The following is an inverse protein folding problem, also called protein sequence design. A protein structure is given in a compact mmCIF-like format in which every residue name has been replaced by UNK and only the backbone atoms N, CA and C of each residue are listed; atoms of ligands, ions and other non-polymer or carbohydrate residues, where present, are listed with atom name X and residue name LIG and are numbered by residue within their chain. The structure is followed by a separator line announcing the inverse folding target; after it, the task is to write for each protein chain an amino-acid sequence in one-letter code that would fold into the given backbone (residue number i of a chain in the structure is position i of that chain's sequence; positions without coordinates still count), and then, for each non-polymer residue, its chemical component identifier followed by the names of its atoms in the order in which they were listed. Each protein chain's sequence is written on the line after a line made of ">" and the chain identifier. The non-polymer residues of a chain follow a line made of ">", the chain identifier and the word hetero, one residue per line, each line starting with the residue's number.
data_IF_497721603203
#
_entry.id   IF_497721603203
#
_cell.length_a   1.000
_cell.length_b   1.000
_cell.length_c   1.000
_cell.angle_alpha   90.00
_cell.angle_beta   90.00
_cell.angle_gamma   90.00
#
_symmetry.space_group_name_H-M   'P 1'
#
loop_
_entity.id
_entity.type
_entity.pdbx_description
1 polymer ?
#
# COMPACT_ATOMS: atom_id res chain seq x y z
N UNK A 1 -29.41 -26.81 -20.78
CA UNK A 1 -28.10 -27.08 -20.94
C UNK A 1 -27.37 -25.63 -21.39
N UNK A 2 -27.05 -24.87 -20.43
CA UNK A 2 -26.56 -23.69 -20.74
C UNK A 2 -25.16 -24.10 -21.26
N UNK A 3 -24.76 -23.58 -22.52
CA UNK A 3 -23.12 -23.68 -23.22
C UNK A 3 -22.17 -23.23 -22.48
N UNK A 4 -21.04 -24.44 -22.52
CA UNK A 4 -20.08 -24.12 -21.26
C UNK A 4 -19.50 -22.92 -22.00
N UNK A 5 -19.62 -21.67 -21.85
CA UNK A 5 -18.86 -20.50 -22.36
C UNK A 5 -17.59 -20.54 -21.86
N UNK A 6 -16.66 -20.44 -22.01
CA UNK A 6 -15.06 -20.08 -21.18
C UNK A 6 -15.08 -18.81 -21.53
N UNK A 7 -15.15 -19.01 -19.42
CA UNK A 7 -14.61 -17.47 -19.23
C UNK A 7 -13.36 -16.81 -19.45
N UNK A 8 -13.45 -15.54 -20.39
CA UNK A 8 -12.88 -15.11 -21.02
C UNK A 8 -11.95 -13.95 -20.08
N UNK A 9 -10.78 -14.32 -19.23
CA UNK A 9 -10.60 -13.03 -18.73
C UNK A 9 -10.61 -11.58 -18.86
N UNK A 10 -10.73 -10.79 -18.15
CA UNK A 10 -10.48 -9.55 -18.35
C UNK A 10 -8.79 -8.99 -19.48
N UNK A 11 -9.07 -7.98 -20.16
CA UNK A 11 -7.54 -7.26 -20.14
C UNK A 11 -6.73 -6.12 -18.83
N UNK A 12 -6.00 -6.09 -19.21
CA UNK A 12 -5.02 -5.40 -18.30
C UNK A 12 -5.47 -3.87 -19.32
N UNK A 13 -6.23 -3.48 -20.46
CA UNK A 13 -6.21 -2.48 -21.13
C UNK A 13 -7.04 -1.89 -20.05
N UNK A 14 -8.16 -2.51 -20.01
CA UNK A 14 -9.15 -2.09 -19.02
C UNK A 14 -8.45 -1.27 -17.53
N UNK A 15 -8.04 -1.17 -17.28
CA UNK A 15 -6.73 -0.91 -16.30
C UNK A 15 -6.27 0.80 -16.49
N UNK A 16 -6.31 1.91 -16.38
CA UNK A 16 -5.45 2.92 -15.91
C UNK A 16 -4.16 3.06 -16.18
N UNK A 17 -3.28 3.06 -16.90
CA UNK A 17 -1.98 2.95 -16.92
C UNK A 17 -1.39 4.78 -16.13
N UNK A 18 -0.43 4.51 -15.35
CA UNK A 18 -0.35 5.78 -14.95
C UNK A 18 0.46 6.26 -15.96
N UNK A 19 0.25 7.66 -16.70
CA UNK A 19 0.41 8.78 -17.73
C UNK A 19 1.78 9.26 -16.44
N UNK A 20 3.16 8.87 -16.71
CA UNK A 20 3.77 9.64 -15.82
C UNK A 20 4.29 11.06 -16.24
N UNK A 21 2.93 11.61 -15.42
CA UNK A 21 3.15 13.25 -15.03
C UNK A 21 4.56 13.13 -14.43
N UNK A 22 5.34 14.40 -15.14
CA UNK A 22 6.68 14.96 -14.57
C UNK A 22 6.18 15.32 -12.96
N UNK A 23 6.73 14.65 -11.80
CA UNK A 23 6.20 15.10 -10.49
C UNK A 23 7.58 16.17 -10.07
N UNK A 24 7.40 16.88 -9.70
CA UNK A 24 8.75 17.10 -9.08
C UNK A 24 9.49 16.31 -8.11
N UNK A 25 10.86 16.17 -8.45
CA UNK A 25 11.41 15.33 -7.67
C UNK A 25 12.03 15.90 -6.41
N UNK A 26 11.34 15.26 -5.21
CA UNK A 26 11.72 15.34 -3.75
C UNK A 26 13.19 15.61 -3.58
N UNK A 27 13.94 16.64 -2.79
CA UNK A 27 15.18 16.32 -2.24
C UNK A 27 15.02 15.87 -1.22
N UNK A 28 15.55 14.56 -1.30
CA UNK A 28 15.09 13.64 -0.37
C UNK A 28 16.81 13.89 0.32
N UNK A 29 17.92 14.13 -0.17
CA UNK A 29 18.94 14.35 0.77
C UNK A 29 19.03 15.81 1.38
N UNK A 30 18.06 16.84 1.19
CA UNK A 30 18.29 17.83 2.23
C UNK A 30 17.12 17.23 3.20
N UNK A 31 15.94 16.89 2.98
CA UNK A 31 15.31 16.31 4.10
C UNK A 31 15.85 15.50 4.94
N UNK A 32 17.02 14.53 4.62
CA UNK A 32 17.60 13.89 4.87
C UNK A 32 18.80 14.52 6.40
N UNK A 33 19.30 15.56 5.79
CA UNK A 33 20.44 16.51 6.19
C UNK A 33 19.33 17.06 7.46
N UNK A 34 18.18 18.00 7.11
CA UNK A 34 17.35 18.18 8.22
C UNK A 34 17.16 17.18 9.50
N UNK A 35 16.56 16.02 9.37
CA UNK A 35 16.72 15.20 9.88
C UNK A 35 17.80 14.77 11.35
N UNK A 36 19.19 14.56 10.35
CA UNK A 36 19.97 14.84 11.50
C UNK A 36 20.47 15.69 12.28
N UNK A 37 20.08 16.88 11.55
CA UNK A 37 20.54 17.98 12.23
C UNK A 37 19.59 18.61 13.29
N UNK A 38 18.03 18.14 12.99
CA UNK A 38 17.50 18.12 14.26
C UNK A 38 17.43 16.95 15.16
N UNK A 39 17.53 15.91 15.07
CA UNK A 39 18.61 14.87 16.25
C UNK A 39 19.75 15.74 16.92
N UNK A 40 20.82 16.23 15.95
CA UNK A 40 21.40 16.77 16.91
C UNK A 40 21.30 18.00 17.51
N UNK A 41 20.22 18.68 17.39
CA UNK A 41 19.62 19.78 18.42
C UNK A 41 19.18 19.28 19.50
N UNK A 42 18.65 18.25 19.73
CA UNK A 42 17.81 16.96 20.76
C UNK A 42 19.14 16.75 21.76
N UNK A 43 20.94 16.30 21.18
CA UNK A 43 21.42 15.98 21.73
C UNK A 43 21.92 14.34 21.29
N UNK A 44 21.30 14.34 20.48
CA UNK A 44 21.08 12.63 19.77
C UNK A 44 22.22 12.19 18.14
N UNK A 45 23.38 11.89 18.18
CA UNK A 45 24.10 11.53 17.55
C UNK A 45 23.47 10.93 16.38
N UNK A 46 23.27 11.08 14.91
CA UNK A 46 22.66 10.26 14.15
C UNK A 46 23.65 9.78 13.01
N UNK A 47 23.58 9.43 12.05
CA UNK A 47 24.19 9.48 10.42
C UNK A 47 23.24 8.97 9.51
N UNK A 48 23.50 9.23 8.37
CA UNK A 48 22.22 8.99 7.59
C UNK A 48 22.52 7.62 6.83
N UNK A 49 21.85 6.73 6.66
CA UNK A 49 21.98 5.54 6.08
C UNK A 49 21.16 5.46 4.45
N UNK A 50 20.13 5.29 4.72
CA UNK A 50 19.27 5.38 3.01
C UNK A 50 18.17 6.05 3.17
N UNK A 51 17.80 6.10 1.95
CA UNK A 51 16.23 6.66 1.83
C UNK A 51 15.57 5.15 0.42
N UNK A 52 14.18 4.89 1.02
CA UNK A 52 12.85 4.99 0.61
C UNK A 52 11.62 4.99 0.09
N UNK A 53 11.35 5.04 -0.59
CA UNK A 53 9.89 5.33 -1.42
C UNK A 53 9.19 4.70 -1.87
N UNK A 54 7.65 4.86 -1.56
CA UNK A 54 6.53 4.23 -2.54
C UNK A 54 6.09 5.20 -3.36
N UNK A 55 6.02 6.23 -3.35
CA UNK A 55 5.83 7.19 -3.80
C UNK A 55 4.58 8.18 -2.86
N UNK A 56 3.89 7.87 -1.81
CA UNK A 56 3.20 8.50 -0.80
C UNK A 56 4.30 8.51 0.40
N UNK A 57 4.69 8.47 0.80
CA UNK A 57 5.78 8.38 1.95
C UNK A 57 7.36 7.95 1.40
N UNK A 58 8.33 8.94 1.75
CA UNK A 58 9.58 8.65 2.26
C UNK A 58 10.28 8.08 3.55
N UNK A 59 10.98 7.29 3.37
CA UNK A 59 11.42 6.45 4.76
C UNK A 59 12.77 6.97 4.46
N UNK A 60 13.08 7.40 5.58
CA UNK A 60 14.70 8.39 5.93
C UNK A 60 15.45 7.19 6.67
N UNK A 61 16.43 6.25 6.64
CA UNK A 61 16.96 5.24 7.56
C UNK A 61 18.13 5.69 8.23
N UNK A 62 18.52 6.07 9.19
CA UNK A 62 19.17 6.53 9.89
C UNK A 62 20.05 5.69 11.18
N UNK A 63 21.05 5.71 11.78
CA UNK A 63 21.64 4.91 12.39
C UNK A 63 22.20 6.01 13.39
N UNK A 64 21.68 5.29 14.82
CA UNK A 64 22.37 6.18 16.12
C UNK A 64 23.78 5.68 16.67
N UNK A 65 24.48 6.83 16.60
CA UNK A 65 25.94 6.74 17.29
C UNK A 65 25.94 6.39 18.45
N UNK A 66 24.78 6.98 19.56
CA UNK A 66 25.05 6.93 20.74
C UNK A 66 24.08 5.69 21.06
N UNK A 67 23.88 5.80 22.78
CA UNK A 67 23.42 4.59 23.32
C UNK A 67 22.06 4.75 23.96
N UNK A 68 21.51 5.64 23.25
CA UNK A 68 19.85 6.28 23.27
C UNK A 68 18.81 5.05 23.08
N UNK A 69 17.83 4.90 24.22
CA UNK A 69 16.87 4.59 24.36
C UNK A 69 15.66 5.11 23.21
N UNK A 70 15.44 4.02 21.74
CA UNK A 70 14.07 3.99 21.11
C UNK A 70 13.50 5.11 21.96
N UNK A 71 12.48 4.43 22.96
CA UNK A 71 11.45 5.33 23.64
C UNK A 71 11.70 6.78 23.05
N UNK A 72 12.73 7.01 23.70
CA UNK A 72 13.17 8.62 23.92
C UNK A 72 13.54 9.22 22.48
N UNK A 73 13.70 8.40 21.33
CA UNK A 73 13.92 8.67 19.98
C UNK A 73 12.28 8.73 19.25
N UNK A 74 11.33 8.16 20.00
CA UNK A 74 10.15 8.18 19.44
C UNK A 74 9.08 8.85 19.89
N UNK A 75 9.23 9.58 21.19
CA UNK A 75 9.81 10.51 21.67
C UNK A 75 8.98 12.04 21.47
N UNK A 76 10.24 12.13 20.56
CA UNK A 76 10.67 12.79 19.78
C UNK A 76 9.59 13.61 18.45
N UNK A 77 8.48 12.16 18.44
CA UNK A 77 7.64 12.12 17.09
C UNK A 77 7.20 14.03 17.18
N UNK A 78 6.67 14.10 17.95
CA UNK A 78 5.34 15.52 17.99
C UNK A 78 6.23 16.66 18.11
N UNK A 79 7.93 17.02 18.23
CA UNK A 79 8.39 17.98 18.13
C UNK A 79 9.12 18.07 16.81
N UNK A 80 9.33 16.76 16.00
CA UNK A 80 9.28 16.29 14.65
C UNK A 80 8.31 16.75 13.78
N UNK A 81 7.39 16.98 13.88
CA UNK A 81 6.09 17.14 13.08
C UNK A 81 5.80 18.88 13.38
N UNK A 82 6.21 19.30 14.63
CA UNK A 82 5.75 21.10 14.94
C UNK A 82 7.31 21.48 13.94
N UNK A 83 8.61 20.77 13.68
CA UNK A 83 9.61 21.43 12.78
C UNK A 83 9.67 21.20 11.46
N UNK A 84 8.95 19.96 11.05
CA UNK A 84 8.42 19.78 9.95
C UNK A 84 7.60 20.54 9.04
N UNK A 85 6.87 20.41 9.95
CA UNK A 85 4.96 21.30 9.35
C UNK A 85 5.07 20.06 8.85
N UNK A 86 4.96 18.67 8.98
CA UNK A 86 4.13 17.64 8.18
C UNK A 86 4.16 16.06 9.19
N UNK A 87 3.11 15.41 9.05
CA UNK A 87 2.80 14.19 10.45
C UNK A 87 3.80 13.18 9.88
N UNK A 88 4.78 12.91 10.75
CA UNK A 88 5.54 11.87 10.55
C UNK A 88 5.40 10.94 11.31
N UNK A 89 6.82 9.87 11.40
CA UNK A 89 6.63 8.39 11.94
C UNK A 89 7.87 8.43 12.54
N UNK A 90 7.79 8.06 13.37
CA UNK A 90 9.31 7.55 13.68
C UNK A 90 8.99 5.58 14.51
N UNK A 91 9.71 4.64 13.49
CA UNK A 91 9.59 3.14 13.36
C UNK A 91 11.10 2.88 13.64
N UNK A 92 10.78 1.39 14.24
CA UNK A 92 11.79 0.61 14.57
C UNK A 92 12.20 -0.42 13.24
N UNK A 93 13.34 -0.16 12.72
CA UNK A 93 13.84 -0.91 11.79
C UNK A 93 14.42 -2.62 12.39
N UNK A 94 14.44 -3.23 11.75
CA UNK A 94 15.27 -4.87 11.69
C UNK A 94 17.20 -4.68 11.88
N UNK A 95 17.65 -3.76 12.21
CA UNK A 95 18.64 -3.73 11.55
C UNK A 95 18.89 -3.24 13.21
N UNK A 96 20.13 -3.42 13.64
CA UNK A 96 20.79 -3.03 15.15
C UNK A 96 21.32 -1.13 15.16
N UNK A 97 20.60 -0.76 16.45
CA UNK A 97 21.03 0.73 16.58
C UNK A 97 20.70 1.91 15.39
N UNK A 98 19.52 0.89 14.48
CA UNK A 98 19.29 1.96 13.33
C UNK A 98 17.65 2.12 13.56
N UNK A 99 16.78 3.23 12.85
CA UNK A 99 16.02 3.89 12.84
C UNK A 99 15.42 4.27 12.05
N UNK A 100 14.04 4.47 11.38
CA UNK A 100 13.33 5.13 10.70
C UNK A 100 12.45 6.67 10.73
N UNK A 101 12.36 7.60 10.03
CA UNK A 101 11.72 8.49 10.29
C UNK A 101 10.80 8.46 8.84
N UNK A 102 9.44 8.20 8.68
CA UNK A 102 8.72 8.01 7.43
C UNK A 102 7.81 9.50 7.83
N UNK A 103 8.20 10.23 6.67
CA UNK A 103 7.57 11.45 6.38
C UNK A 103 6.29 11.66 5.14
N UNK A 104 5.73 11.63 5.23
CA UNK A 104 4.69 11.86 3.56
C UNK A 104 5.52 12.61 2.50
N UNK A 105 5.62 12.53 1.10
CA UNK A 105 5.93 13.23 0.12
C UNK A 105 5.30 14.12 -0.13
N UNK A 106 5.97 15.27 -0.66
CA UNK A 106 5.34 16.70 -0.69
C UNK A 106 4.33 16.29 -2.33
N UNK A 107 4.77 15.61 -3.16
CA UNK A 107 4.39 15.29 -4.29
C UNK A 107 4.32 13.73 -4.31
N UNK A 108 3.11 13.94 -4.05
CA UNK A 108 2.28 11.77 -3.91
C UNK A 108 1.92 11.64 -5.12
N UNK A 109 2.45 10.95 -5.73
CA UNK A 109 2.74 9.60 -6.70
C UNK A 109 1.31 8.88 -6.42
N UNK A 110 0.54 9.08 -7.34
CA UNK A 110 -0.90 7.46 -7.55
C UNK A 110 -0.26 6.17 -7.69
N UNK A 111 -1.02 5.34 -7.00
CA UNK A 111 -0.13 3.86 -7.60
C UNK A 111 -1.84 3.23 -8.44
N UNK A 112 -1.37 2.69 -9.14
CA UNK A 112 -1.69 2.27 -10.55
C UNK A 112 -2.26 0.56 -10.25
N UNK A 113 -3.22 0.14 -9.73
CA UNK A 113 -3.69 -1.27 -10.07
C UNK A 113 -2.67 -1.70 -11.40
N UNK A 114 -2.94 -1.03 -12.36
CA UNK A 114 -1.86 -2.15 -13.45
C UNK A 114 -0.68 -2.67 -13.07
N UNK A 115 0.16 -1.19 -12.40
CA UNK A 115 1.39 -1.56 -11.94
C UNK A 115 1.65 -2.29 -11.37
N UNK A 116 1.01 -2.95 -10.14
CA UNK A 116 0.84 -4.39 -9.35
C UNK A 116 0.43 -5.44 -10.00
N UNK A 117 -0.31 -5.80 -11.26
CA UNK A 117 -0.59 -6.82 -12.07
C UNK A 117 0.04 -6.96 -13.10
N UNK A 118 1.56 -5.82 -13.33
CA UNK A 118 2.29 -5.81 -14.24
C UNK A 118 3.35 -6.35 -13.92
N UNK A 119 3.59 -6.57 -12.61
CA UNK A 119 4.82 -7.38 -11.60
C UNK A 119 4.92 -9.19 -11.61
N UNK A 120 6.52 -9.22 -11.62
CA UNK A 120 6.18 -10.56 -11.77
C UNK A 120 5.57 -11.05 -10.49
N UNK A 121 5.59 -10.57 -9.38
CA UNK A 121 4.54 -11.38 -7.91
C UNK A 121 3.33 -11.39 -8.09
N UNK A 122 2.88 -10.46 -9.20
CA UNK A 122 1.29 -10.96 -9.70
C UNK A 122 1.09 -12.69 -11.05
N UNK A 123 2.55 -11.55 -12.21
CA UNK A 123 1.96 -12.40 -13.29
C UNK A 123 2.46 -13.98 -13.13
N UNK A 124 3.11 -14.41 -12.12
CA UNK A 124 4.17 -15.67 -12.28
C UNK A 124 3.65 -16.10 -10.85
N UNK A 125 2.53 -15.45 -10.54
CA UNK A 125 1.64 -15.55 -9.12
C UNK A 125 0.86 -17.32 -9.40
N UNK A 126 0.98 -18.31 -8.41
CA UNK A 126 0.12 -19.32 -8.66
C UNK A 126 -0.82 -19.91 -7.32
N UNK A 127 -1.26 -18.81 -6.76
CA UNK A 127 -1.92 -18.61 -5.63
C UNK A 127 -3.58 -18.80 -6.03
N UNK A 128 -4.47 -19.19 -5.12
CA UNK A 128 -5.67 -19.92 -5.62
C UNK A 128 -6.41 -18.64 -5.65
N UNK A 129 -6.80 -17.62 -4.43
CA UNK A 129 -6.96 -16.34 -4.46
C UNK A 129 -6.49 -14.69 -4.18
N UNK A 130 -5.30 -14.74 -5.27
CA UNK A 130 -4.45 -13.57 -5.26
C UNK A 130 -5.40 -12.56 -5.11
N UNK A 131 -4.37 -11.45 -4.10
CA UNK A 131 -5.10 -10.03 -3.71
C UNK A 131 -4.08 -9.37 -4.12
N UNK A 132 -4.32 -8.16 -4.55
CA UNK A 132 -3.08 -7.20 -5.00
C UNK A 132 -3.72 -5.85 -3.73
N UNK A 133 -2.43 -6.02 -3.13
CA UNK A 133 -2.81 -5.08 -2.11
C UNK A 133 -1.56 -3.51 -2.03
N UNK A 134 -0.82 -3.63 -2.99
CA UNK A 134 -0.27 -2.15 -3.45
C UNK A 134 1.28 -2.54 -3.47
N UNK A 135 2.33 -1.65 -3.17
CA UNK A 135 3.34 -1.47 -3.02
C UNK A 135 3.80 -1.37 -1.55
N UNK A 136 4.61 -1.79 -1.07
CA UNK A 136 5.53 -1.62 0.47
C UNK A 136 6.48 -0.31 0.44
N UNK A 137 6.92 0.30 1.81
CA UNK A 137 7.72 1.63 1.13
C UNK A 137 8.94 1.36 0.44
N UNK A 138 9.68 0.50 0.75
CA UNK A 138 10.68 -0.09 -0.44
C UNK A 138 10.24 0.15 -1.60
N UNK A 139 9.05 0.10 -2.05
CA UNK A 139 8.60 0.09 -3.42
C UNK A 139 8.14 -1.21 -3.84
N UNK A 140 8.45 -2.77 -3.38
CA UNK A 140 8.11 -3.64 -2.97
C UNK A 140 6.66 -3.83 -3.73
N UNK A 141 6.46 -4.60 -4.40
CA UNK A 141 4.80 -5.33 -4.91
C UNK A 141 4.16 -6.31 -4.02
N UNK A 142 3.17 -6.00 -3.09
CA UNK A 142 2.32 -6.87 -2.43
C UNK A 142 1.19 -7.28 -2.58
N UNK A 143 1.82 -8.78 -3.01
CA UNK A 143 0.23 -9.84 -3.52
C UNK A 143 0.64 -10.40 -2.68
N UNK A 144 -1.11 -10.84 -2.09
CA UNK A 144 -1.30 -11.96 -0.88
C UNK A 144 -2.44 -12.98 -1.38
N UNK A 145 -2.34 -14.32 -0.99
CA UNK A 145 -3.26 -15.58 -0.89
C UNK A 145 -4.45 -15.16 0.06
N UNK A 146 -5.22 -14.39 -0.10
CA UNK A 146 -6.81 -14.98 0.63
C UNK A 146 -7.20 -16.38 1.08
N UNK A 147 -6.71 -17.30 0.69
CA UNK A 147 -6.42 -18.41 1.37
C UNK A 147 -6.04 -18.79 2.20
N UNK A 148 -4.72 -18.30 2.37
CA UNK A 148 -4.09 -18.22 3.12
C UNK A 148 -3.85 -17.19 4.82
N UNK A 149 -4.62 -16.44 4.11
CA UNK A 149 -5.53 -15.32 5.40
C UNK A 149 -6.92 -15.60 5.67
N UNK A 150 -7.30 -16.55 5.26
CA UNK A 150 -8.94 -17.09 5.88
C UNK A 150 -10.06 -15.40 5.69
N UNK A 151 -9.41 -14.64 6.32
CA UNK A 151 -10.34 -13.82 6.49
C UNK A 151 -9.56 -12.60 6.67
N UNK A 152 -10.05 -11.11 6.42
CA UNK A 152 -9.19 -10.26 6.09
C UNK A 152 -10.80 -9.13 7.05
N UNK A 153 -10.41 -8.45 7.77
CA UNK A 153 -10.64 -7.25 7.91
C UNK A 153 -10.30 -5.87 7.34
N UNK A 154 -10.96 -5.00 6.82
CA UNK A 154 -10.87 -3.70 6.07
C UNK A 154 -11.38 -2.72 6.90
N UNK A 155 -10.88 -1.63 7.47
CA UNK A 155 -10.81 -0.88 8.56
C UNK A 155 -10.09 0.21 7.84
N UNK A 156 -11.09 2.04 8.22
CA UNK A 156 -10.22 3.52 7.23
C UNK A 156 -11.69 4.57 8.32
N UNK A 157 -10.51 5.14 8.54
CA UNK A 157 -11.46 6.90 8.88
C UNK A 157 -12.53 7.13 7.75
N UNK A 158 -11.14 6.54 6.66
CA UNK A 158 -12.06 7.34 5.27
C UNK A 158 -12.29 5.92 4.03
N UNK A 159 -12.84 6.42 3.13
CA UNK A 159 -13.80 5.35 1.98
C UNK A 159 -12.80 3.98 1.99
N UNK A 160 -13.56 3.14 2.15
CA UNK A 160 -12.75 1.63 2.10
C UNK A 160 -12.94 1.07 0.66
N UNK A 161 -13.44 1.82 -0.06
CA UNK A 161 -14.40 1.26 -1.66
C UNK A 161 -13.71 0.89 -2.23
N UNK A 162 -12.42 1.95 -2.62
CA UNK A 162 -11.35 1.55 -3.22
C UNK A 162 -10.16 0.16 -2.94
N UNK A 163 -10.06 -0.13 -1.78
CA UNK A 163 -9.50 -1.10 -1.31
C UNK A 163 -10.30 -2.46 -2.08
N UNK A 164 -11.92 -2.49 -1.28
CA UNK A 164 -12.88 -3.16 -1.66
C UNK A 164 -12.72 -3.32 -3.56
N UNK A 165 -12.58 -2.58 -3.84
CA UNK A 165 -12.55 -2.78 -5.21
C UNK A 165 -11.38 -3.10 -6.29
N UNK A 166 -9.88 -3.10 -5.44
CA UNK A 166 -8.86 -3.69 -5.73
C UNK A 166 -8.71 -5.27 -5.55
N UNK A 167 -9.77 -5.81 -4.36
CA UNK A 167 -9.76 -7.33 -4.09
C UNK A 167 -10.28 -7.77 -4.87
N UNK A 168 -11.57 -7.44 -4.92
CA UNK A 168 -12.31 -7.88 -6.45
C UNK A 168 -12.15 -7.93 -7.64
N UNK A 169 -11.42 -6.81 -7.73
CA UNK A 169 -10.94 -7.01 -8.95
C UNK A 169 -9.79 -7.67 -9.07
N UNK A 170 -8.73 -7.97 -8.47
CA UNK A 170 -7.80 -8.39 -8.28
C UNK A 170 -8.42 -10.47 -8.70
N UNK A 171 -9.35 -10.71 -7.60
CA UNK A 171 -9.71 -11.83 -7.85
C UNK A 171 -10.89 -12.49 -9.16
N UNK A 172 -11.65 -11.58 -9.93
CA UNK A 172 -11.83 -10.97 -11.30
C UNK A 172 -10.73 -11.69 -12.29
N UNK A 173 -9.64 -10.93 -12.40
CA UNK A 173 -8.66 -11.13 -13.25
C UNK A 173 -8.02 -12.79 -13.03
N UNK A 174 -7.75 -13.09 -12.24
CA UNK A 174 -7.17 -14.77 -12.04
C UNK A 174 -8.13 -15.51 -12.02
N UNK A 175 -9.55 -15.76 -11.29
CA UNK A 175 -10.83 -16.52 -10.69
C UNK A 175 -11.58 -16.43 -11.88
N UNK A 176 -11.77 -18.15 -12.34
CA UNK A 176 -13.35 -17.97 -13.10
C UNK A 176 -14.41 -18.10 -12.19
N UNK A 177 -15.70 -17.98 -13.19
CA UNK A 177 -17.09 -18.68 -11.87
C UNK A 177 -17.14 -20.40 -11.32
N UNK A 178 -16.24 -20.72 -11.33
CA UNK A 178 -15.98 -22.20 -11.34
C UNK A 178 -15.32 -22.28 -9.83
N UNK A 179 -14.63 -21.16 -9.80
CA UNK A 179 -13.56 -21.20 -8.59
C UNK A 179 -13.55 -20.24 -7.41
N UNK A 180 -14.30 -19.45 -8.16
CA UNK A 180 -15.17 -18.24 -7.25
C UNK A 180 -16.58 -17.32 -7.27
N UNK A 181 -17.18 -17.65 -5.78
CA UNK A 181 -18.31 -17.08 -6.27
C UNK A 181 -18.17 -15.91 -4.89
N UNK A 182 -19.14 -15.08 -5.25
CA UNK A 182 -19.01 -13.86 -4.06
C UNK A 182 -20.86 -13.64 -3.44
N UNK A 183 -20.77 -13.91 -2.45
CA UNK A 183 -22.23 -13.00 -1.47
C UNK A 183 -21.51 -12.06 -1.24
N UNK A 184 -22.32 -11.22 -1.35
CA UNK A 184 -21.75 -9.46 -1.06
C UNK A 184 -23.36 -8.66 -0.48
N UNK A 185 -22.60 -8.19 0.61
CA UNK A 185 -24.03 -7.67 1.44
C UNK A 185 -23.48 -5.72 1.82
N UNK A 186 -24.59 -5.21 1.40
CA UNK A 186 -24.28 -3.63 1.03
C UNK A 186 -25.32 -2.69 1.81
N UNK A 187 -25.18 -2.53 3.35
CA UNK A 187 -26.77 -2.16 3.63
C UNK A 187 -26.81 -0.44 3.41
N UNK A 188 -25.98 -0.25 3.15
CA UNK A 188 -25.87 1.41 2.65
C UNK A 188 -26.54 1.21 0.93
N UNK A 189 -26.01 0.48 0.53
CA UNK A 189 -26.33 -0.07 -1.04
C UNK A 189 -25.67 1.44 -1.92
N UNK A 190 -25.00 1.75 -1.92
CA UNK A 190 -23.83 2.48 -2.44
C UNK A 190 -22.66 2.11 -3.52
N UNK A 191 -21.99 0.89 -2.60
CA UNK A 191 -20.91 0.72 -2.70
C UNK A 191 -20.63 -0.66 -3.89
N UNK A 192 -21.48 -1.64 -3.54
CA UNK A 192 -21.55 -2.95 -4.12
C UNK A 192 -22.60 -3.13 -5.30
N UNK A 193 -23.61 -2.45 -5.96
CA UNK A 193 -24.68 -2.77 -6.70
C UNK A 193 -24.16 -3.25 -8.11
N UNK A 194 -23.17 -2.11 -8.27
CA UNK A 194 -22.22 -2.34 -9.34
C UNK A 194 -21.71 -3.85 -9.34
N UNK A 195 -21.80 -4.37 -9.04
CA UNK A 195 -21.17 -5.73 -9.60
C UNK A 195 -22.13 -7.06 -9.63
N UNK A 196 -23.44 -6.38 -9.39
CA UNK A 196 -24.58 -7.72 -9.46
C UNK A 196 -24.67 -8.19 -10.56
N UNK A 197 -23.80 -7.59 -11.54
CA UNK A 197 -23.95 -8.23 -13.14
C UNK A 197 -22.73 -9.42 -13.65
N UNK A 198 -21.85 -9.28 -12.55
CA UNK A 198 -20.82 -10.21 -12.48
C UNK A 198 -21.41 -12.07 -12.25
N UNK A 199 -20.62 -13.16 -13.36
CA UNK A 199 -20.71 -14.15 -13.74
C UNK A 199 -20.83 -15.05 -12.26
N UNK A 200 -20.03 -14.55 -11.42
CA UNK A 200 -19.24 -15.04 -9.79
C UNK A 200 -20.40 -14.65 -9.09
N UNK A 201 -20.99 -14.05 -9.05
CA UNK A 201 -21.94 -13.61 -7.70
C UNK A 201 -23.14 -14.73 -7.74
N UNK A 202 -23.15 -15.59 -6.50
CA UNK A 202 -24.02 -16.29 -6.21
C UNK A 202 -25.47 -15.80 -5.62
N UNK A 203 -25.92 -14.90 -5.50
CA UNK A 203 -26.89 -13.49 -5.47
C UNK A 203 -27.01 -12.59 -5.76
N UNK A 204 -28.27 -11.43 -5.86
CA UNK A 204 -27.61 -10.46 -6.29
C UNK A 204 -27.23 -9.52 -4.42
N UNK A 205 -26.69 -8.50 -4.86
CA UNK A 205 -26.43 -7.75 -3.49
C UNK A 205 -27.41 -7.81 -2.67
N UNK A 206 -26.85 -8.06 -1.19
CA UNK A 206 -27.98 -8.21 0.02
C UNK A 206 -27.57 -6.98 0.48
N UNK A 207 -29.03 -6.53 0.70
CA UNK A 207 -29.27 -4.48 0.98
C UNK A 207 -29.82 -4.97 2.44
#
# INVERSE_FOLDING_TARGET
>A
MSSNKEYIFPSYDLLTTNQNVDSPVENHTETMNQIVSLFAKFGIEVRSKRFSSNGIAGRYVVELLNGVRFSKIEALEDDFESHLNEQIRILKVNEASTFAVEIPLKYKKFLFLKEVFESPEWKDNNTILPIALGKGIEGNTIVKDLTKLKHILIGGLIDTTATISSIITSLLYKCTPTDLRFIMHDPKTVELPIYNKLPHMLSPVIT
#
